data_IF_154259137646
#
_entry.id   IF_154259137646
#
_cell.length_a   1.000
_cell.length_b   1.000
_cell.length_c   1.000
_cell.angle_alpha   90.00
_cell.angle_beta   90.00
_cell.angle_gamma   90.00
#
_symmetry.space_group_name_H-M   'P 1'
#
loop_
_entity.id
_entity.type
_entity.pdbx_description
1 polymer ?
#
# COMPACT_ATOMS: atom_id res chain seq x y z
N UNK A 1 -18.51 -11.84 4.76
CA UNK A 1 -18.06 -11.61 6.18
C UNK A 1 -16.53 -10.49 6.24
N UNK A 2 -16.98 -9.38 7.08
CA UNK A 2 -15.58 -8.56 7.15
C UNK A 2 -14.61 -8.66 7.78
N UNK A 3 -13.28 -8.75 6.98
CA UNK A 3 -11.96 -9.40 7.39
C UNK A 3 -11.62 -7.96 9.02
N UNK A 4 -12.46 -7.72 9.47
CA UNK A 4 -12.06 -7.13 10.56
C UNK A 4 -10.82 -7.25 11.07
N UNK A 5 -9.46 -6.37 10.60
CA UNK A 5 -8.59 -6.30 10.89
C UNK A 5 -8.73 -5.69 12.07
N UNK A 6 -8.01 -6.32 13.54
CA UNK A 6 -8.28 -5.79 14.87
C UNK A 6 -7.30 -4.96 15.38
N UNK A 7 -7.93 -3.70 14.80
CA UNK A 7 -7.41 -2.19 14.54
C UNK A 7 -7.33 -2.03 16.05
N UNK A 8 -5.76 -1.60 16.12
CA UNK A 8 -5.86 -0.47 17.82
C UNK A 8 -6.95 0.37 17.96
N UNK A 9 -7.18 0.32 19.16
CA UNK A 9 -8.11 1.47 19.98
C UNK A 9 -7.29 2.75 19.61
N UNK A 10 -7.88 3.93 19.22
CA UNK A 10 -7.19 5.32 18.60
C UNK A 10 -7.13 6.32 20.06
N UNK A 11 -5.83 6.51 20.90
CA UNK A 11 -5.67 7.11 21.61
C UNK A 11 -6.56 8.33 22.07
N UNK A 12 -6.60 9.00 22.53
CA UNK A 12 -7.05 9.96 23.09
C UNK A 12 -6.27 11.50 22.58
N UNK A 13 -5.48 11.59 21.78
CA UNK A 13 -4.18 12.31 21.10
C UNK A 13 -5.11 13.32 20.29
N UNK A 14 -5.01 14.46 20.13
CA UNK A 14 -5.50 15.80 19.14
C UNK A 14 -4.78 15.62 17.85
N UNK A 15 -3.29 15.29 18.09
CA UNK A 15 -2.25 15.39 16.85
C UNK A 15 -1.49 14.21 16.80
N UNK A 16 -1.80 13.28 15.63
CA UNK A 16 -1.02 12.19 15.15
C UNK A 16 0.27 12.32 13.65
N UNK A 17 1.38 11.79 14.18
CA UNK A 17 1.88 11.76 13.19
C UNK A 17 1.75 10.85 11.70
N UNK A 18 2.03 10.86 10.84
CA UNK A 18 2.29 9.89 9.71
C UNK A 18 2.45 8.84 10.04
N UNK A 19 3.34 8.02 10.89
CA UNK A 19 3.52 6.72 11.31
C UNK A 19 2.66 6.22 12.39
N UNK A 20 2.29 6.90 12.77
CA UNK A 20 1.24 6.81 13.77
C UNK A 20 -0.11 6.65 13.36
N UNK A 21 -0.28 7.44 12.25
CA UNK A 21 -1.55 7.05 11.67
C UNK A 21 -1.66 6.24 11.26
N UNK A 22 -1.09 5.64 10.20
CA UNK A 22 -0.22 4.50 9.26
C UNK A 22 -0.47 2.92 10.32
N UNK A 23 0.19 3.32 11.42
CA UNK A 23 -0.23 2.06 12.17
C UNK A 23 -1.13 1.76 12.66
N UNK A 24 -1.59 2.90 13.14
CA UNK A 24 -3.45 2.88 13.91
C UNK A 24 -4.58 2.30 12.64
N UNK A 25 -4.28 2.51 11.11
CA UNK A 25 -5.03 2.19 10.24
C UNK A 25 -4.39 0.81 9.69
N UNK A 26 -3.40 0.24 9.73
CA UNK A 26 -2.61 -1.10 8.97
C UNK A 26 -2.37 -0.73 8.16
N UNK A 27 -2.30 1.06 7.38
CA UNK A 27 -1.76 1.44 6.28
C UNK A 27 -0.47 1.95 6.27
N UNK A 28 0.61 1.33 4.94
CA UNK A 28 1.62 1.64 4.83
C UNK A 28 1.49 3.51 4.30
N UNK A 29 2.80 4.39 4.52
CA UNK A 29 3.16 5.46 4.42
C UNK A 29 2.87 5.75 2.98
N UNK A 30 3.29 4.85 2.18
CA UNK A 30 3.53 4.63 0.38
C UNK A 30 1.90 4.85 -0.07
N UNK A 31 1.21 3.67 0.24
CA UNK A 31 -0.03 3.54 0.00
C UNK A 31 -1.13 5.12 0.43
N UNK A 32 -0.43 5.41 1.62
CA UNK A 32 -1.32 6.95 1.97
C UNK A 32 -1.09 7.87 1.23
N UNK A 33 0.32 8.20 0.56
CA UNK A 33 0.92 9.29 0.28
C UNK A 33 -0.04 9.03 -1.57
N UNK A 34 0.23 8.12 -2.45
CA UNK A 34 -0.61 7.05 -3.06
C UNK A 34 -1.77 7.41 -3.84
N UNK A 35 -2.82 7.68 -2.39
CA UNK A 35 -4.07 7.63 -2.30
C UNK A 35 -4.30 9.25 -1.97
N UNK A 36 -2.97 9.63 -1.25
CA UNK A 36 -3.63 11.15 -1.26
C UNK A 36 -3.29 12.05 -2.46
N UNK A 37 -2.57 11.75 -3.59
CA UNK A 37 -1.80 11.84 -4.87
C UNK A 37 -3.05 12.30 -5.69
N UNK A 38 -4.02 10.88 -5.24
CA UNK A 38 -4.76 10.94 -6.37
C UNK A 38 -6.31 11.27 -6.03
N UNK A 39 -6.30 11.12 -4.76
CA UNK A 39 -7.95 11.41 -4.05
C UNK A 39 -7.88 13.31 -3.12
N UNK A 40 -6.65 13.71 -3.11
CA UNK A 40 -6.21 14.75 -2.55
C UNK A 40 -5.77 14.58 -1.05
N UNK A 41 -5.27 15.88 -0.34
CA UNK A 41 -4.59 15.83 0.98
C UNK A 41 -5.81 15.62 2.22
N UNK A 42 -5.54 14.50 2.80
CA UNK A 42 -5.96 14.45 3.94
C UNK A 42 -5.16 14.87 5.19
N UNK A 43 -5.54 15.87 5.75
CA UNK A 43 -4.71 16.95 6.70
C UNK A 43 -4.19 18.10 6.06
N UNK A 44 -4.29 19.28 6.98
CA UNK A 44 -4.15 20.29 6.57
C UNK A 44 -3.36 20.75 5.90
N UNK A 45 -2.98 22.03 5.29
CA UNK A 45 -2.12 22.15 4.48
C UNK A 45 -0.71 22.13 5.19
N UNK A 46 0.59 21.55 4.89
CA UNK A 46 1.86 21.45 5.41
C UNK A 46 2.61 20.04 6.72
N UNK A 47 1.97 18.82 6.15
CA UNK A 47 2.53 17.76 5.81
C UNK A 47 2.57 16.34 7.12
N UNK A 48 2.55 16.57 8.30
CA UNK A 48 3.02 15.83 8.88
C UNK A 48 1.87 15.84 10.69
N UNK A 49 0.62 16.50 10.89
CA UNK A 49 -0.07 16.52 11.60
C UNK A 49 -1.41 15.77 11.59
N UNK A 50 -2.05 14.48 11.61
CA UNK A 50 -3.60 14.60 11.15
C UNK A 50 -3.94 14.16 12.65
N UNK A 51 -5.15 14.89 12.62
CA UNK A 51 -6.14 15.14 13.78
C UNK A 51 -6.71 13.66 13.59
N UNK A 52 -7.91 13.43 14.78
CA UNK A 52 -8.14 12.39 15.64
C UNK A 52 -9.53 12.27 14.32
N UNK A 53 -9.79 12.88 13.61
CA UNK A 53 -10.92 13.35 12.47
C UNK A 53 -10.45 12.39 11.44
N UNK A 54 -8.83 12.91 10.81
CA UNK A 54 -8.16 12.50 9.98
C UNK A 54 -7.49 10.83 10.11
N UNK A 55 -7.60 10.51 11.10
CA UNK A 55 -7.68 9.19 11.47
C UNK A 55 -8.82 8.25 11.20
N UNK A 56 -10.08 8.39 11.56
CA UNK A 56 -10.76 7.78 11.48
C UNK A 56 -11.25 8.12 10.41
N UNK A 57 -11.08 8.76 9.20
CA UNK A 57 -11.09 8.70 7.75
C UNK A 57 -10.91 7.71 7.34
N UNK A 58 -9.08 8.01 7.08
CA UNK A 58 -8.37 7.00 6.94
C UNK A 58 -8.36 5.32 7.46
N UNK A 59 -8.96 5.24 8.66
CA UNK A 59 -9.35 3.90 9.35
C UNK A 59 -10.98 3.44 7.88
N UNK A 60 -11.53 4.68 8.06
CA UNK A 60 -12.62 3.81 7.08
C UNK A 60 -12.19 3.77 5.62
N UNK A 61 -11.33 4.80 5.05
CA UNK A 61 -10.90 4.08 3.72
C UNK A 61 -9.75 2.81 3.53
N UNK A 62 -9.86 2.85 4.48
CA UNK A 62 -8.18 1.47 4.74
C UNK A 62 -8.15 0.32 3.83
N UNK A 63 -9.83 -0.17 3.32
CA UNK A 63 -9.99 -1.29 2.20
C UNK A 63 -10.04 -0.55 1.02
N UNK A 64 -9.89 0.88 0.72
CA UNK A 64 -9.93 1.28 -0.77
C UNK A 64 -8.75 1.68 -0.70
N UNK A 65 -7.77 2.07 0.41
CA UNK A 65 -6.56 2.20 0.50
C UNK A 65 -5.46 1.09 -0.46
N UNK A 66 -5.71 0.12 0.53
CA UNK A 66 -5.17 -1.39 0.23
C UNK A 66 -6.13 -2.14 -1.01
N UNK A 67 -7.17 -2.06 -1.61
CA UNK A 67 -7.71 -2.30 -2.87
C UNK A 67 -6.80 -1.84 -3.82
N UNK A 68 -6.60 -0.47 -3.91
CA UNK A 68 -5.97 0.14 -5.09
C UNK A 68 -4.51 -0.26 -4.96
N UNK A 69 -3.63 -0.65 -3.92
CA UNK A 69 -2.67 -1.14 -4.22
C UNK A 69 -2.36 -2.88 -4.29
N UNK A 70 -3.40 -3.59 -4.26
CA UNK A 70 -3.79 -4.92 -4.32
C UNK A 70 -4.18 -4.97 -6.13
N UNK A 71 -4.66 -4.42 -6.91
CA UNK A 71 -4.51 -4.12 -7.91
C UNK A 71 -3.75 -3.77 -8.65
N UNK A 72 -2.62 -2.63 -8.43
CA UNK A 72 -1.70 -1.80 -9.25
C UNK A 72 -0.72 -2.57 -9.22
N UNK A 73 -0.75 -4.05 -8.00
CA UNK A 73 0.29 -5.42 -8.28
C UNK A 73 1.87 -4.29 -7.88
N UNK A 74 1.82 -3.77 -6.61
CA UNK A 74 2.49 -3.26 -5.84
C UNK A 74 2.89 -4.12 -4.86
N UNK A 75 4.12 -4.42 -4.51
CA UNK A 75 4.80 -4.75 -3.17
C UNK A 75 4.59 -4.31 -2.13
N UNK A 76 4.98 -4.94 -0.99
CA UNK A 76 4.49 -4.44 0.32
C UNK A 76 5.85 -3.12 0.67
N UNK A 77 6.33 -2.77 -0.36
CA UNK A 77 7.38 -1.49 0.20
C UNK A 77 6.63 -0.06 -0.64
N UNK A 78 5.97 -0.29 -2.07
CA UNK A 78 5.51 0.08 -2.69
C UNK A 78 5.62 0.59 -3.87
N UNK A 79 7.05 -0.25 -4.14
CA UNK A 79 7.30 -0.20 -5.64
C UNK A 79 6.26 -1.44 -7.02
N UNK A 80 6.27 -1.57 -8.11
CA UNK A 80 5.85 -2.32 -8.77
C UNK A 80 6.68 -3.88 -7.82
N UNK A 81 5.52 -4.60 -7.84
CA UNK A 81 6.13 -6.06 -7.47
C UNK A 81 6.90 -6.86 -8.87
N UNK A 82 7.93 -7.08 -9.08
CA UNK A 82 8.65 -7.54 -9.60
C UNK A 82 7.84 -7.79 -11.37
N UNK A 83 7.43 -6.61 -12.20
CA UNK A 83 6.56 -6.05 -13.19
C UNK A 83 6.40 -7.42 -13.66
N UNK A 84 5.18 -7.80 -14.49
CA UNK A 84 4.95 -9.11 -14.88
C UNK A 84 5.58 -9.44 -16.22
N UNK A 85 5.71 -8.36 -16.73
CA UNK A 85 7.44 -7.60 -17.55
C UNK A 85 8.73 -8.65 -17.65
N UNK A 86 9.04 -8.66 -16.06
CA UNK A 86 10.39 -8.42 -16.10
C UNK A 86 10.27 -9.97 -15.40
N UNK A 87 9.17 -10.17 -15.11
CA UNK A 87 9.48 -11.81 -14.81
C UNK A 87 8.47 -12.87 -15.65
N UNK A 88 8.04 -12.42 -16.64
CA UNK A 88 7.98 -13.01 -17.71
C UNK A 88 9.33 -13.19 -18.97
N UNK A 89 9.72 -11.63 -18.41
CA UNK A 89 11.47 -11.90 -19.81
C UNK A 89 12.33 -12.99 -19.18
N UNK A 90 12.11 -13.19 -17.41
CA UNK A 90 13.45 -14.09 -17.00
C UNK A 90 12.58 -15.75 -17.02
N UNK A 91 11.29 -16.00 -17.25
CA UNK A 91 10.61 -16.91 -17.43
C UNK A 91 10.71 -17.79 -19.10
N UNK A 92 10.85 -16.45 -20.11
CA UNK A 92 11.34 -16.69 -21.07
C UNK A 92 12.95 -16.85 -21.24
N UNK A 93 13.81 -16.63 -20.74
CA UNK A 93 15.13 -16.80 -20.20
C UNK A 93 15.54 -17.95 -20.17
N UNK A 94 14.58 -18.77 -19.30
CA UNK A 94 14.97 -20.16 -18.51
C UNK A 94 13.99 -20.80 -19.09
N UNK A 95 12.93 -20.88 -20.58
CA UNK A 95 12.50 -21.23 -21.32
C UNK A 95 13.60 -21.67 -22.48
N UNK A 96 13.87 -20.91 -23.09
CA UNK A 96 15.01 -21.14 -23.38
C UNK A 96 16.05 -21.55 -23.66
N UNK A 97 16.58 -21.41 -22.34
CA UNK A 97 17.84 -22.57 -21.81
C UNK A 97 17.43 -23.95 -21.45
N UNK A 98 16.27 -23.97 -21.18
CA UNK A 98 15.39 -25.65 -21.53
C UNK A 98 15.69 -26.01 -23.04
N UNK A 99 14.73 -25.85 -23.65
CA UNK A 99 14.74 -25.78 -24.73
C UNK A 99 16.61 -26.28 -25.36
N UNK A 100 17.30 -25.67 -25.41
CA UNK A 100 18.52 -25.49 -25.87
C UNK A 100 19.47 -26.79 -25.01
N UNK A 101 18.90 -27.17 -23.97
CA UNK A 101 19.22 -28.19 -23.11
C UNK A 101 18.57 -29.75 -23.28
N UNK A 102 17.86 -29.63 -24.33
CA UNK A 102 16.62 -30.71 -24.70
C UNK A 102 17.41 -30.77 -26.20
N UNK A 103 17.45 -30.02 -27.11
CA UNK A 103 18.09 -30.34 -28.56
C UNK A 103 19.24 -30.45 -28.57
N UNK A 104 19.64 -31.30 -27.65
CA UNK A 104 21.44 -31.82 -27.39
C UNK A 104 21.52 -33.12 -27.17
#
# INVERSE_FOLDING_TARGET
>A
MTNSVKLPPVPAKRYFSLEEVCRLAAVKPAQLAEWQRRHGSIGGRGGSRFTRLDVMKIRQLQHGIADVFTHDGLDADGNPAIGADEMRDELEKILGKIEKTLAN
#
